data_IF_794543363164
#
_entry.id   IF_794543363164
#
_cell.length_a   1.000
_cell.length_b   1.000
_cell.length_c   1.000
_cell.angle_alpha   90.00
_cell.angle_beta   90.00
_cell.angle_gamma   90.00
#
_symmetry.space_group_name_H-M   'P 1'
#
loop_
_entity.id
_entity.type
_entity.pdbx_description
1 polymer ?
#
# COMPACT_ATOMS: atom_id res chain seq x y z
N UNK A 1 9.12 9.43 9.34
CA UNK A 1 8.12 8.14 8.82
C UNK A 1 6.22 9.53 8.83
N UNK A 2 6.10 10.25 7.81
CA UNK A 2 4.83 10.40 8.12
C UNK A 2 3.72 9.63 8.07
N UNK A 3 3.55 8.38 7.70
CA UNK A 3 2.38 7.59 7.72
C UNK A 3 2.50 7.10 9.18
N UNK A 4 3.45 6.55 9.55
CA UNK A 4 3.44 6.53 11.72
C UNK A 4 2.79 7.63 12.13
N UNK A 5 3.29 8.83 11.91
CA UNK A 5 2.93 10.31 12.77
C UNK A 5 1.23 10.73 13.00
N UNK A 6 1.29 10.69 11.40
CA UNK A 6 -0.54 10.88 10.98
C UNK A 6 -1.37 9.85 11.59
N UNK A 7 -1.23 8.04 11.44
CA UNK A 7 -1.87 7.43 11.83
C UNK A 7 -1.88 7.44 13.68
N UNK A 8 -0.83 7.74 14.37
CA UNK A 8 -0.83 8.05 15.97
C UNK A 8 -2.13 9.37 16.20
N UNK A 9 -2.16 10.18 15.31
CA UNK A 9 -3.08 11.36 15.42
C UNK A 9 -4.21 10.57 15.36
N UNK A 10 -4.81 10.26 14.39
CA UNK A 10 -5.88 10.11 14.01
C UNK A 10 -6.38 8.29 13.73
N UNK A 11 -5.29 7.35 14.67
CA UNK A 11 -6.38 6.29 15.04
C UNK A 11 -6.85 6.04 16.41
N UNK A 12 -6.55 6.77 17.45
CA UNK A 12 -7.21 7.30 18.67
C UNK A 12 -8.88 8.14 18.18
N UNK A 13 -8.48 8.70 17.54
CA UNK A 13 -10.43 9.25 16.86
C UNK A 13 -10.87 8.67 16.10
N UNK A 14 -10.29 7.13 15.42
CA UNK A 14 -11.11 6.59 14.57
C UNK A 14 -11.65 5.75 15.35
N UNK A 15 -10.52 4.98 16.59
CA UNK A 15 -11.20 4.08 17.40
C UNK A 15 -12.18 4.58 18.65
N UNK A 16 -12.10 6.19 18.68
CA UNK A 16 -13.14 6.34 19.47
C UNK A 16 -14.78 6.37 18.80
N UNK A 17 -14.16 6.97 17.68
CA UNK A 17 -16.10 6.72 16.51
C UNK A 17 -16.02 4.88 16.43
N UNK A 18 -15.41 4.61 16.74
CA UNK A 18 -15.35 2.62 16.17
C UNK A 18 -15.62 2.48 14.75
N UNK A 19 -15.02 3.14 14.36
CA UNK A 19 -14.93 3.37 12.51
C UNK A 19 -13.81 4.42 12.15
N UNK A 20 -13.14 3.50 11.36
CA UNK A 20 -11.69 4.06 10.19
C UNK A 20 -11.48 3.07 9.52
N UNK A 21 -10.72 3.91 8.70
CA UNK A 21 -10.16 2.82 7.00
C UNK A 21 -9.20 3.65 6.63
N UNK A 22 -7.80 3.42 6.99
CA UNK A 22 -6.49 4.22 6.52
C UNK A 22 -6.14 3.16 5.17
N UNK A 23 -5.58 3.94 3.96
CA UNK A 23 -4.62 3.14 2.92
C UNK A 23 -3.39 4.21 3.16
N UNK A 24 -2.75 3.55 3.05
CA UNK A 24 -1.17 3.93 1.89
C UNK A 24 -0.67 3.68 0.93
N UNK A 25 -0.36 4.41 0.42
CA UNK A 25 0.49 4.31 -1.32
C UNK A 25 1.72 4.26 -0.62
N UNK A 26 2.06 2.99 -1.13
CA UNK A 26 3.24 2.26 -0.93
C UNK A 26 4.38 2.44 -2.24
N UNK A 27 4.94 1.12 -2.42
CA UNK A 27 5.54 0.60 -3.70
C UNK A 27 5.68 -0.72 -3.45
N UNK A 28 6.12 -1.56 -4.80
CA UNK A 28 6.21 -3.02 -4.43
C UNK A 28 7.27 -3.28 -4.00
N UNK A 29 8.94 -2.42 -3.74
CA UNK A 29 9.76 -2.03 -3.26
C UNK A 29 10.12 -2.28 -1.57
N UNK A 30 8.67 -2.82 -1.33
CA UNK A 30 8.25 -2.83 0.26
C UNK A 30 8.17 -4.58 0.34
N UNK A 31 8.12 -5.46 -0.52
CA UNK A 31 8.07 -7.22 -0.49
C UNK A 31 8.88 -7.54 -1.72
N UNK A 32 9.29 -6.26 -2.35
CA UNK A 32 11.13 -7.00 -3.76
C UNK A 32 11.92 -6.06 -3.70
N UNK A 33 12.32 -5.48 -2.45
CA UNK A 33 13.47 -4.97 -2.86
C UNK A 33 14.49 -4.82 -3.73
N UNK A 34 14.94 -3.72 -4.26
CA UNK A 34 16.22 -3.05 -5.36
C UNK A 34 16.99 -2.38 -4.56
N UNK A 35 18.14 -2.65 -5.58
CA UNK A 35 19.09 -2.02 -5.24
C UNK A 35 19.32 -0.96 -6.46
N UNK A 36 18.11 -0.41 -7.04
CA UNK A 36 17.96 0.88 -7.49
C UNK A 36 17.34 1.71 -6.93
N UNK A 37 16.52 1.48 -5.78
CA UNK A 37 16.31 2.35 -4.83
C UNK A 37 16.44 1.73 -3.37
N UNK A 38 17.31 1.83 -2.99
CA UNK A 38 17.42 0.44 -1.44
C UNK A 38 16.94 1.72 -0.10
N UNK A 39 17.28 2.65 -0.38
CA UNK A 39 15.98 3.24 1.02
C UNK A 39 14.70 3.41 1.25
N UNK A 40 14.71 3.77 -0.16
CA UNK A 40 13.00 3.72 -0.06
C UNK A 40 12.24 2.33 0.20
N UNK A 41 13.18 0.99 -0.81
CA UNK A 41 12.78 -0.04 -0.08
C UNK A 41 12.40 -0.89 1.20
N UNK A 42 13.75 0.01 1.79
CA UNK A 42 13.84 -0.50 3.49
C UNK A 42 12.86 0.58 3.95
N UNK A 43 12.91 1.80 3.84
CA UNK A 43 11.59 2.41 4.46
C UNK A 43 10.12 1.86 4.50
N UNK A 44 9.97 1.46 3.44
CA UNK A 44 8.67 0.95 2.55
C UNK A 44 8.37 -0.59 3.32
N UNK A 45 9.49 -0.90 3.98
CA UNK A 45 9.12 -2.26 4.31
C UNK A 45 8.86 -2.29 5.68
N UNK A 46 9.31 -1.06 6.10
CA UNK A 46 9.28 -0.37 7.46
C UNK A 46 7.50 0.05 7.49
N UNK A 47 6.71 0.44 6.61
CA UNK A 47 5.46 0.69 6.58
C UNK A 47 4.67 -0.22 6.40
N UNK A 48 5.07 -1.13 6.16
CA UNK A 48 4.07 -2.31 5.90
C UNK A 48 4.11 -3.75 7.41
N UNK A 49 5.01 -3.04 7.78
CA UNK A 49 5.47 -3.63 9.39
C UNK A 49 5.00 -2.84 10.32
N UNK A 50 4.52 -1.71 10.09
CA UNK A 50 4.11 -0.65 10.71
C UNK A 50 2.45 -0.95 10.66
N UNK A 51 2.28 -1.12 9.75
CA UNK A 51 0.43 -1.38 8.95
C UNK A 51 -0.02 -2.63 9.61
N UNK A 52 0.74 -3.91 9.92
CA UNK A 52 0.51 -4.98 10.32
C UNK A 52 0.30 -4.93 11.91
N UNK A 53 0.95 -4.14 12.87
CA UNK A 53 1.19 -3.65 14.47
C UNK A 53 -0.28 -2.59 14.54
N UNK A 54 -0.10 -1.44 13.47
CA UNK A 54 -1.78 -0.76 13.52
C UNK A 54 -2.93 -1.53 13.29
N UNK A 55 -3.11 -2.27 12.52
CA UNK A 55 -4.34 -3.38 12.59
C UNK A 55 -4.37 -4.46 13.25
N UNK A 56 -3.36 -4.77 14.74
CA UNK A 56 -3.53 -5.54 15.94
C UNK A 56 -4.03 -4.46 16.61
N UNK A 57 -3.44 -3.80 16.88
CA UNK A 57 -3.58 -3.17 17.80
C UNK A 57 -5.40 -2.28 17.69
N UNK A 58 -5.75 -1.75 16.86
CA UNK A 58 -6.95 -1.16 16.44
C UNK A 58 -8.09 -2.01 15.53
N UNK A 59 -7.92 -3.30 15.39
CA UNK A 59 -8.56 -3.77 14.85
C UNK A 59 -10.36 -4.04 15.80
N UNK A 60 -10.05 -4.20 16.90
CA UNK A 60 -10.50 -4.19 17.61
C UNK A 60 -12.07 -3.24 17.83
N UNK A 61 -11.49 -1.84 17.59
CA UNK A 61 -11.87 -0.92 17.73
C UNK A 61 -12.60 -0.20 15.74
N UNK A 62 -12.99 -1.44 15.37
CA UNK A 62 -13.13 -1.62 13.99
C UNK A 62 -12.56 -0.15 12.96
N UNK A 63 -11.08 -0.18 13.03
CA UNK A 63 -10.38 0.61 12.55
C UNK A 63 -9.26 -0.19 11.75
N UNK A 64 -9.30 0.01 10.67
CA UNK A 64 -8.65 -0.80 9.65
C UNK A 64 -7.10 0.09 8.71
N UNK A 65 -6.35 -0.23 8.61
CA UNK A 65 -5.34 -0.04 7.94
C UNK A 65 -4.54 -1.22 6.81
N UNK A 66 -4.81 -0.64 5.39
CA UNK A 66 -3.65 -1.50 4.63
C UNK A 66 -2.89 -0.62 3.86
N UNK A 67 -1.78 -1.35 3.21
CA UNK A 67 -1.17 -0.82 1.72
C UNK A 67 -1.80 -1.31 0.22
N UNK A 68 -1.35 -0.40 -0.21
CA UNK A 68 -1.41 -0.69 -1.80
C UNK A 68 0.48 -0.24 -2.10
N UNK A 69 1.08 -1.36 -2.83
CA UNK A 69 2.20 -1.49 -2.92
C UNK A 69 2.16 -1.39 -4.73
N UNK A 70 2.04 -0.69 -5.89
CA UNK A 70 2.17 0.07 -6.94
C UNK A 70 3.60 -0.45 -7.47
N UNK A 71 3.43 -0.77 -8.78
CA UNK A 71 4.54 -0.57 -9.89
C UNK A 71 4.75 0.22 -10.46
N UNK A 72 5.40 -0.08 -11.71
CA UNK A 72 5.34 1.31 -12.36
C UNK A 72 3.85 1.73 -12.88
N UNK A 73 3.88 3.35 -12.84
CA UNK A 73 2.20 3.88 -12.69
C UNK A 73 2.34 5.02 -13.85
N UNK A 74 1.71 5.40 -14.73
CA UNK A 74 2.13 6.28 -15.85
C UNK A 74 2.34 7.38 -16.12
N UNK A 75 1.95 8.24 -14.34
CA UNK A 75 1.89 9.29 -13.79
C UNK A 75 3.23 10.14 -13.93
N UNK A 76 4.61 8.74 -14.23
CA UNK A 76 5.70 8.83 -14.06
C UNK A 76 6.28 8.16 -15.21
N UNK A 77 6.30 8.21 -16.44
CA UNK A 77 7.29 7.70 -17.74
C UNK A 77 8.32 6.97 -17.38
N UNK A 78 7.99 5.66 -17.86
CA UNK A 78 8.83 4.59 -17.64
C UNK A 78 9.79 4.44 -19.25
N UNK A 79 10.77 3.89 -19.47
CA UNK A 79 10.91 3.19 -20.52
C UNK A 79 10.64 1.79 -20.94
N UNK A 80 10.91 1.79 -22.37
CA UNK A 80 10.73 0.78 -23.13
C UNK A 80 11.43 -0.57 -22.33
N UNK A 81 12.59 -0.60 -21.75
CA UNK A 81 13.03 -1.47 -20.76
C UNK A 81 12.44 -1.91 -19.79
N UNK A 82 12.21 -0.86 -19.23
CA UNK A 82 11.43 -1.30 -17.78
C UNK A 82 9.93 -1.91 -18.13
N UNK A 83 9.02 -0.71 -18.90
CA UNK A 83 7.95 -1.85 -19.61
C UNK A 83 7.95 -3.02 -20.05
N UNK A 84 8.97 -3.67 -20.70
CA UNK A 84 9.08 -4.97 -21.30
C UNK A 84 9.30 -6.12 -19.99
N UNK A 85 9.88 -5.87 -18.50
CA UNK A 85 9.91 -6.44 -17.74
C UNK A 85 8.25 -6.75 -16.98
N UNK A 86 7.33 -5.94 -17.01
CA UNK A 86 5.93 -6.12 -16.64
C UNK A 86 5.18 -7.39 -17.66
N UNK A 87 5.41 -8.38 -17.16
CA UNK A 87 4.38 -9.11 -17.61
C UNK A 87 2.78 -8.72 -18.42
N UNK A 88 2.55 -7.24 -18.09
CA UNK A 88 1.23 -6.55 -18.77
C UNK A 88 1.12 -6.09 -19.98
N UNK A 89 3.21 -6.24 -19.88
CA UNK A 89 3.70 -4.80 -20.74
C UNK A 89 3.17 -3.41 -21.00
N UNK A 90 2.84 -2.92 -20.15
CA UNK A 90 2.17 -1.71 -19.87
C UNK A 90 2.29 -1.21 -18.44
N UNK A 91 2.47 0.23 -18.37
CA UNK A 91 2.36 0.63 -16.91
C UNK A 91 1.41 0.67 -16.68
N UNK A 92 0.74 0.45 -15.33
CA UNK A 92 -0.11 0.97 -14.40
C UNK A 92 -0.76 2.41 -14.56
N UNK A 93 -2.20 2.59 -14.70
CA UNK A 93 -2.27 4.10 -14.47
C UNK A 93 -3.09 4.29 -12.72
N UNK A 94 -3.08 5.84 -13.02
CA UNK A 94 -3.56 6.58 -11.22
C UNK A 94 -5.00 5.99 -10.98
N UNK A 95 -5.90 5.46 -12.21
CA UNK A 95 -7.14 5.33 -11.89
C UNK A 95 -7.45 4.04 -11.23
N UNK A 96 -6.35 2.69 -11.57
CA UNK A 96 -6.29 1.45 -11.31
C UNK A 96 -5.96 1.72 -9.95
N UNK A 97 -5.09 2.34 -9.56
CA UNK A 97 -4.42 2.73 -8.52
C UNK A 97 -5.98 3.19 -6.85
N UNK A 98 -6.54 3.86 -7.78
CA UNK A 98 -7.07 4.56 -7.24
C UNK A 98 -8.96 4.07 -6.88
N UNK A 99 -8.99 3.04 -7.77
CA UNK A 99 -10.18 2.10 -7.85
C UNK A 99 -9.87 0.95 -6.67
N UNK A 100 -8.76 0.66 -6.43
CA UNK A 100 -8.04 -0.59 -5.54
C UNK A 100 -8.30 0.54 -4.07
N UNK A 101 -8.15 1.71 -3.49
CA UNK A 101 -7.68 2.36 -2.81
C UNK A 101 -9.71 2.79 -2.52
N UNK A 102 -10.41 2.94 -3.18
CA UNK A 102 -11.72 3.17 -2.66
C UNK A 102 -12.70 1.89 -3.04
N UNK A 103 -12.10 0.79 -3.20
CA UNK A 103 -12.63 -0.66 -2.50
C UNK A 103 -11.73 -0.55 -0.70
N UNK A 104 -10.89 -0.99 -0.59
CA UNK A 104 -10.00 -1.07 0.45
C UNK A 104 -10.33 0.07 1.62
N UNK A 105 -11.07 1.26 1.52
CA UNK A 105 -11.52 2.74 2.17
C UNK A 105 -13.11 1.90 2.25
N UNK A 106 -13.69 1.55 1.77
CA UNK A 106 -15.11 1.24 1.67
C UNK A 106 -15.36 0.19 2.57
N UNK A 107 -16.80 0.02 2.78
CA UNK A 107 -17.50 -1.11 3.63
C UNK A 107 -17.28 -2.34 3.00
N UNK A 108 -17.28 -2.44 1.79
CA UNK A 108 -16.86 -4.55 1.07
C UNK A 108 -15.64 -4.94 1.53
N UNK A 109 -14.68 -3.90 2.18
CA UNK A 109 -13.49 -4.53 2.27
C UNK A 109 -13.02 -4.58 4.01
N UNK A 110 -14.16 -4.68 4.78
CA UNK A 110 -14.57 -4.73 6.26
C UNK A 110 -13.75 -5.68 7.00
N UNK A 111 -13.33 -7.04 6.47
CA UNK A 111 -12.83 -7.96 7.23
C UNK A 111 -11.11 -7.68 6.38
N UNK A 112 -10.92 -6.96 5.74
CA UNK A 112 -9.50 -6.58 4.98
C UNK A 112 -9.03 -5.59 6.26
N UNK A 113 -7.29 -5.72 7.14
CA UNK A 113 -6.75 -4.98 7.56
C UNK A 113 -5.68 -5.44 7.81
N UNK A 114 -4.73 -4.96 7.80
CA UNK A 114 -3.01 -5.08 7.48
C UNK A 114 -2.23 -5.97 7.24
N UNK A 115 -3.11 -5.11 5.73
CA UNK A 115 -2.05 -6.16 3.90
C UNK A 115 -1.39 -4.96 3.54
N UNK A 116 -0.58 -5.81 2.80
CA UNK A 116 0.30 -5.21 1.60
C UNK A 116 -0.58 -6.21 0.29
N UNK A 117 -1.34 -4.91 -0.77
CA UNK A 117 -2.07 -5.60 -1.95
C UNK A 117 -0.96 -4.63 -3.01
N UNK A 118 -0.06 -5.91 -3.78
CA UNK A 118 0.41 -5.11 -4.91
C UNK A 118 -0.57 -4.91 -6.31
N UNK A 119 0.11 -3.97 -6.93
CA UNK A 119 -0.77 -3.61 -8.53
C UNK A 119 0.27 -3.31 -8.95
N UNK A 120 1.09 -4.29 -9.71
CA UNK A 120 1.81 -4.27 -10.80
C UNK A 120 2.05 -4.98 -11.67
N UNK A 121 1.14 -5.00 -12.20
CA UNK A 121 1.09 -5.73 -13.89
C UNK A 121 1.71 -7.55 -13.38
N UNK A 122 2.10 -7.92 -12.43
CA UNK A 122 2.58 -9.11 -12.47
C UNK A 122 4.54 -9.18 -12.20
N UNK A 123 4.57 -7.38 -12.24
CA UNK A 123 5.80 -7.12 -12.31
C UNK A 123 7.08 -8.14 -10.77
N UNK A 124 6.57 -8.14 -10.02
CA UNK A 124 6.92 -8.96 -8.69
C UNK A 124 6.95 -10.19 -8.75
N UNK A 125 7.75 -11.62 -8.09
CA UNK A 125 8.11 -12.59 -8.37
C UNK A 125 8.06 -13.34 -7.15
N UNK A 126 8.08 -12.37 -6.12
CA UNK A 126 7.67 -12.70 -4.26
C UNK A 126 6.03 -13.35 -4.36
N UNK A 127 5.71 -14.50 -3.46
CA UNK A 127 4.48 -14.88 -3.55
C UNK A 127 4.21 -14.65 -2.11
#
# INVERSE_FOLDING_TARGET
MNVVRLARLVGPIMAKQKVGALVNISTFGAKEPSLSFPISSVIRAAVSSYCKLFASELGHANVRMNNILPGFINSYPADKQTINQIPMLRQGTPAEVAELASFLLSDKAAYITGQDFVIDGGLTKSI
#
